data_IF_966028479217
#
_entry.id   IF_966028479217
#
_cell.length_a   1.000
_cell.length_b   1.000
_cell.length_c   1.000
_cell.angle_alpha   90.00
_cell.angle_beta   90.00
_cell.angle_gamma   90.00
#
_symmetry.space_group_name_H-M   'P 1'
#
loop_
_entity.id
_entity.type
_entity.pdbx_description
1 polymer ?
#
# COMPACT_ATOMS: atom_id res chain seq x y z
N UNK A 1 -3.04 37.14 6.57
CA UNK A 1 -2.92 36.28 8.10
C UNK A 1 -2.58 34.98 7.40
N UNK A 2 -1.01 34.75 8.06
CA UNK A 2 -0.08 33.31 7.53
C UNK A 2 -0.48 32.31 8.78
N UNK A 3 -0.77 31.51 8.04
CA UNK A 3 -0.87 30.05 8.87
C UNK A 3 0.62 29.69 9.79
N UNK A 4 0.64 29.45 11.36
CA UNK A 4 1.96 28.58 11.60
C UNK A 4 2.56 27.74 10.75
N UNK A 5 3.96 27.60 11.08
CA UNK A 5 4.66 26.67 10.22
C UNK A 5 5.06 25.43 11.46
N UNK A 6 4.44 25.49 12.41
CA UNK A 6 4.90 24.14 13.33
C UNK A 6 4.80 23.10 12.47
N UNK A 7 5.87 22.45 13.45
CA UNK A 7 6.10 20.62 12.44
C UNK A 7 5.19 19.68 12.43
N UNK A 8 3.92 19.73 13.30
CA UNK A 8 2.62 18.96 13.39
C UNK A 8 1.64 19.94 13.40
N UNK A 9 1.47 21.45 12.32
CA UNK A 9 0.81 21.98 11.96
C UNK A 9 -0.13 20.93 11.28
N UNK A 10 -1.46 20.84 11.39
CA UNK A 10 -2.97 19.98 10.69
C UNK A 10 -2.80 18.50 10.62
N UNK A 11 -1.96 18.08 11.72
CA UNK A 11 -1.78 16.60 12.19
C UNK A 11 -2.67 16.03 12.93
N UNK A 12 -3.76 16.55 12.94
CA UNK A 12 -4.83 16.24 14.11
C UNK A 12 -5.52 14.53 13.71
N UNK A 13 -5.74 14.70 12.81
CA UNK A 13 -6.30 13.18 12.44
C UNK A 13 -5.27 12.33 11.74
N UNK A 14 -4.40 12.88 11.29
CA UNK A 14 -3.01 12.08 10.93
C UNK A 14 -2.53 11.29 11.74
N UNK A 15 -2.09 11.67 12.88
CA UNK A 15 -1.46 11.33 13.49
C UNK A 15 -2.79 10.54 15.31
N UNK A 16 -3.78 11.06 15.07
CA UNK A 16 -4.76 10.64 16.15
C UNK A 16 -4.30 8.56 15.87
N UNK A 17 -5.17 8.09 17.36
CA UNK A 17 -5.29 6.67 17.03
C UNK A 17 -6.69 6.29 16.93
N UNK A 18 -6.75 5.59 15.44
CA UNK A 18 -8.19 4.86 15.42
C UNK A 18 -8.87 4.84 16.94
N UNK A 19 -10.28 4.44 16.60
CA UNK A 19 -11.36 4.30 18.11
C UNK A 19 -10.90 2.64 18.09
N UNK A 20 -10.83 2.30 19.60
CA UNK A 20 -10.40 1.02 20.11
C UNK A 20 -8.89 0.72 19.78
N UNK A 21 -8.35 1.22 19.65
CA UNK A 21 -6.68 1.06 19.09
C UNK A 21 -6.11 2.16 19.82
N UNK A 22 -5.98 3.16 20.77
CA UNK A 22 -5.39 3.45 21.95
C UNK A 22 -4.97 2.50 22.89
N UNK A 23 -3.39 2.83 23.66
CA UNK A 23 -3.01 2.03 24.87
C UNK A 23 -1.89 1.14 23.96
N UNK A 24 -1.72 -0.03 24.51
CA UNK A 24 -0.08 -0.51 24.28
C UNK A 24 -0.09 -0.97 22.89
N UNK A 25 1.54 -0.80 22.37
CA UNK A 25 1.21 -1.07 21.07
C UNK A 25 1.49 -2.40 20.95
N UNK A 26 1.26 -3.68 20.25
CA UNK A 26 1.26 -4.69 19.91
C UNK A 26 2.80 -5.21 19.67
N UNK A 27 3.31 -6.16 20.50
CA UNK A 27 4.62 -6.42 20.17
C UNK A 27 5.26 -7.04 19.35
N UNK A 28 4.37 -7.22 18.01
CA UNK A 28 4.20 -7.75 16.70
C UNK A 28 4.89 -6.67 15.50
N UNK A 29 4.96 -5.49 16.30
CA UNK A 29 5.37 -4.04 15.74
C UNK A 29 6.71 -4.21 15.80
N UNK A 30 7.30 -4.53 17.20
CA UNK A 30 8.87 -4.75 17.15
C UNK A 30 9.74 -5.72 17.41
N UNK A 31 9.03 -6.60 16.96
CA UNK A 31 9.41 -8.19 16.71
C UNK A 31 9.90 -8.20 15.25
N UNK A 32 9.28 -7.54 14.00
CA UNK A 32 9.42 -7.79 12.66
C UNK A 32 10.99 -7.04 12.39
N UNK A 33 11.62 -8.35 11.77
CA UNK A 33 12.95 -7.79 10.80
C UNK A 33 12.80 -7.11 9.48
N UNK A 34 13.53 -6.35 10.05
CA UNK A 34 13.78 -5.26 8.56
C UNK A 34 14.98 -5.34 7.89
N UNK A 35 15.40 -5.81 7.15
CA UNK A 35 16.59 -5.75 6.36
C UNK A 35 17.01 -4.59 4.82
N UNK A 36 17.64 -4.22 4.73
CA UNK A 36 18.41 -3.08 3.58
C UNK A 36 17.75 -3.73 2.84
N UNK A 37 17.31 -2.80 2.35
CA UNK A 37 16.33 -2.95 0.67
C UNK A 37 15.43 -3.53 0.61
N UNK A 38 14.64 -3.45 1.90
CA UNK A 38 13.39 -3.95 1.63
C UNK A 38 12.73 -2.71 1.57
N UNK A 39 10.96 -2.96 1.09
CA UNK A 39 10.31 -2.12 0.75
C UNK A 39 9.63 -1.82 1.61
N UNK A 40 9.08 -0.52 2.39
CA UNK A 40 8.32 -0.26 3.49
C UNK A 40 7.69 0.84 3.41
N UNK A 41 6.20 0.94 4.04
CA UNK A 41 5.06 1.98 4.16
C UNK A 41 5.30 2.48 5.57
N UNK A 42 5.67 3.39 5.70
CA UNK A 42 5.53 4.75 6.68
C UNK A 42 4.26 5.55 6.79
N UNK A 43 4.06 4.91 8.27
CA UNK A 43 2.65 5.17 9.03
C UNK A 43 2.91 5.75 10.49
N UNK A 44 2.63 7.30 10.58
CA UNK A 44 3.09 7.65 12.02
C UNK A 44 2.42 7.37 13.34
N UNK A 45 2.38 6.79 14.23
CA UNK A 45 2.04 6.32 15.37
C UNK A 45 1.62 7.07 16.64
N UNK A 46 0.62 7.92 16.51
CA UNK A 46 0.54 9.03 17.90
C UNK A 46 1.02 8.89 19.03
N UNK A 47 1.35 7.10 19.49
CA UNK A 47 1.18 6.77 20.69
C UNK A 47 2.78 6.68 20.96
N UNK A 48 3.69 6.80 20.12
CA UNK A 48 5.28 7.43 20.28
C UNK A 48 5.66 8.30 19.22
N UNK A 49 6.09 9.55 20.52
CA UNK A 49 6.62 10.73 19.90
C UNK A 49 7.90 10.55 19.17
N UNK A 50 8.45 9.93 19.51
CA UNK A 50 10.15 9.77 19.30
C UNK A 50 10.49 9.06 17.68
N UNK A 51 11.23 9.63 17.63
CA UNK A 51 11.64 9.48 15.89
C UNK A 51 10.12 9.30 14.84
N UNK A 52 9.01 9.97 15.17
CA UNK A 52 8.28 10.69 14.46
C UNK A 52 8.32 10.76 12.80
N UNK A 53 7.77 10.52 12.00
CA UNK A 53 8.53 11.51 10.26
C UNK A 53 7.36 12.27 10.14
N UNK A 54 7.98 13.42 9.73
CA UNK A 54 7.31 14.60 9.27
C UNK A 54 5.89 14.15 8.23
N UNK A 55 5.19 15.01 8.29
CA UNK A 55 3.61 14.49 7.78
C UNK A 55 3.71 14.26 6.16
N UNK A 56 4.57 15.23 5.70
CA UNK A 56 4.84 14.73 4.17
C UNK A 56 5.02 13.61 3.85
N UNK A 57 5.79 13.02 4.72
CA UNK A 57 6.17 11.26 4.23
C UNK A 57 5.91 10.36 5.32
N UNK A 58 3.93 10.68 5.80
CA UNK A 58 2.97 9.78 6.47
C UNK A 58 2.19 8.99 4.97
N UNK A 59 2.16 8.10 5.10
CA UNK A 59 1.37 7.54 3.60
C UNK A 59 2.52 7.18 2.69
N UNK A 60 4.18 7.57 2.68
CA UNK A 60 5.00 7.33 1.90
C UNK A 60 5.60 5.67 1.97
N UNK A 61 5.66 5.43 0.81
CA UNK A 61 6.46 3.79 0.51
C UNK A 61 7.97 4.48 0.38
N UNK A 62 9.37 3.87 0.97
CA UNK A 62 10.64 3.50 0.96
C UNK A 62 11.00 2.52 0.46
N UNK A 63 12.64 2.95 0.70
CA UNK A 63 13.38 1.72 1.06
C UNK A 63 14.14 1.75 2.18
N UNK A 64 14.54 0.59 2.97
CA UNK A 64 15.66 0.78 3.65
C UNK A 64 16.80 0.56 2.77
N UNK A 65 17.67 1.36 3.40
CA UNK A 65 19.24 1.71 3.63
C UNK A 65 20.09 1.84 4.36
N UNK A 66 19.60 1.66 5.74
CA UNK A 66 20.11 1.43 6.66
C UNK A 66 19.52 0.71 7.67
N UNK A 67 20.00 -0.08 8.86
CA UNK A 67 19.02 -0.75 9.98
C UNK A 67 19.69 -0.52 11.05
N UNK A 68 19.52 0.29 12.26
CA UNK A 68 19.46 0.64 13.78
C UNK A 68 19.38 0.20 14.74
N UNK A 69 20.10 0.09 15.87
CA UNK A 69 18.89 -0.56 17.14
C UNK A 69 17.18 0.01 17.47
N UNK A 70 17.38 0.82 16.80
CA UNK A 70 15.75 0.81 17.52
C UNK A 70 14.85 1.86 16.14
N UNK A 71 15.68 2.10 15.12
CA UNK A 71 14.95 3.18 13.88
C UNK A 71 15.72 2.07 12.58
N UNK A 72 15.23 2.51 11.52
CA UNK A 72 15.24 2.67 10.29
C UNK A 72 15.68 3.48 9.44
N UNK A 73 16.61 3.64 9.14
CA UNK A 73 16.93 4.52 7.55
C UNK A 73 16.19 4.27 6.20
N UNK A 74 14.74 5.18 6.03
CA UNK A 74 14.19 4.81 4.94
C UNK A 74 14.91 6.23 3.38
N UNK A 75 14.66 5.33 2.66
CA UNK A 75 14.99 6.53 1.39
C UNK A 75 13.64 6.69 0.87
N UNK A 76 12.74 7.87 0.90
CA UNK A 76 11.08 8.54 0.65
C UNK A 76 11.17 9.62 -0.85
N UNK A 77 11.25 9.10 -2.32
CA UNK A 77 10.98 10.56 -2.67
C UNK A 77 9.91 11.47 -2.48
N UNK A 78 10.41 12.80 -2.42
CA UNK A 78 9.41 13.84 -1.91
C UNK A 78 9.80 15.04 -3.44
N UNK A 79 8.40 15.26 -3.65
CA UNK A 79 8.20 16.52 -4.68
C UNK A 79 8.26 17.65 -3.81
N UNK A 80 9.34 18.42 -3.79
CA UNK A 80 9.77 19.75 -4.03
C UNK A 80 9.98 20.63 -5.47
N UNK A 81 8.34 21.24 -5.43
CA UNK A 81 7.91 22.44 -6.47
C UNK A 81 8.30 21.73 -7.65
N UNK A 82 9.10 21.75 -8.49
CA UNK A 82 9.52 20.90 -10.07
C UNK A 82 9.53 19.89 -10.16
N UNK A 83 10.88 19.27 -8.91
CA UNK A 83 11.68 18.27 -9.07
C UNK A 83 10.96 17.24 -8.13
N UNK A 84 11.67 15.97 -8.00
CA UNK A 84 11.20 14.92 -7.01
C UNK A 84 12.58 14.91 -6.61
N UNK A 85 12.75 14.30 -5.22
CA UNK A 85 14.25 14.55 -5.12
C UNK A 85 14.39 13.45 -4.02
N UNK A 86 15.53 12.09 -4.34
CA UNK A 86 15.26 11.15 -2.57
C UNK A 86 15.18 11.87 -1.36
N UNK A 87 14.84 11.50 -0.40
CA UNK A 87 15.23 12.17 1.31
C UNK A 87 15.25 10.78 1.97
N UNK A 88 16.38 10.59 2.59
CA UNK A 88 17.15 9.64 3.83
C UNK A 88 16.57 10.30 4.69
N UNK A 89 15.51 9.32 5.73
CA UNK A 89 14.74 9.94 6.97
C UNK A 89 14.64 8.70 7.79
N UNK A 90 15.31 9.04 9.12
CA UNK A 90 15.64 8.18 10.14
C UNK A 90 14.16 8.06 10.63
N UNK A 91 13.59 6.63 10.77
CA UNK A 91 12.26 6.82 11.65
C UNK A 91 12.33 5.12 12.43
N UNK A 92 11.47 5.55 13.65
CA UNK A 92 11.35 3.99 14.37
C UNK A 92 10.59 3.03 13.81
N UNK A 93 10.56 1.98 14.46
CA UNK A 93 9.93 1.02 13.61
C UNK A 93 8.29 0.86 13.97
N UNK A 94 8.13 1.48 14.91
CA UNK A 94 6.58 1.65 15.25
C UNK A 94 5.92 2.59 14.22
N UNK A 95 6.72 3.08 13.56
CA UNK A 95 6.01 4.05 12.84
C UNK A 95 6.13 3.44 11.21
N UNK A 96 6.85 2.02 11.02
CA UNK A 96 7.11 1.39 9.62
C UNK A 96 6.26 0.16 9.18
N UNK A 97 5.93 -0.02 8.20
CA UNK A 97 5.34 -1.53 8.16
C UNK A 97 6.13 -1.95 6.82
N UNK A 98 6.00 -3.19 6.56
CA UNK A 98 6.44 -4.07 5.33
C UNK A 98 5.43 -3.88 4.45
N UNK A 99 5.62 -4.09 2.89
CA UNK A 99 4.50 -3.30 2.64
C UNK A 99 4.15 -4.36 1.35
N UNK A 100 2.89 -4.97 1.61
CA UNK A 100 2.08 -5.94 0.74
C UNK A 100 2.20 -5.43 -0.45
N UNK A 101 2.51 -4.97 -1.03
CA UNK A 101 2.75 -4.76 -2.64
C UNK A 101 3.63 -6.09 -3.28
N UNK A 102 4.85 -5.28 -2.82
CA UNK A 102 6.29 -6.27 -2.71
C UNK A 102 6.28 -7.85 -2.52
N UNK A 103 5.63 -8.11 -1.35
CA UNK A 103 5.18 -9.55 -1.68
C UNK A 103 4.52 -10.32 -1.84
N UNK A 104 3.46 -9.56 -2.51
CA UNK A 104 2.63 -10.09 -3.65
C UNK A 104 3.19 -10.47 -5.09
N UNK A 105 4.48 -9.33 -5.59
CA UNK A 105 4.95 -9.34 -6.59
C UNK A 105 6.07 -10.35 -6.25
N UNK A 106 6.78 -10.89 -5.54
CA UNK A 106 7.53 -12.17 -4.85
C UNK A 106 7.30 -13.13 -5.22
N UNK A 107 6.08 -13.22 -4.92
CA UNK A 107 4.67 -14.40 -5.04
C UNK A 107 4.89 -14.97 -6.18
N UNK A 108 4.56 -13.99 -6.76
CA UNK A 108 4.26 -14.16 -8.73
C UNK A 108 5.19 -14.43 -8.99
N UNK A 109 6.61 -14.06 -9.01
CA UNK A 109 8.09 -14.16 -9.20
C UNK A 109 8.31 -15.53 -9.68
N UNK A 110 8.48 -16.21 -8.14
CA UNK A 110 8.36 -17.73 -7.75
C UNK A 110 7.49 -18.58 -8.19
N UNK A 111 6.51 -18.02 -8.57
CA UNK A 111 4.84 -18.93 -9.66
C UNK A 111 5.45 -18.79 -10.74
N UNK A 112 5.56 -17.71 -11.74
CA UNK A 112 6.13 -17.77 -12.95
C UNK A 112 7.52 -18.41 -12.94
N UNK A 113 8.49 -18.64 -12.68
CA UNK A 113 9.21 -19.55 -12.43
C UNK A 113 9.69 -21.04 -12.25
N UNK A 114 8.44 -21.51 -11.70
CA UNK A 114 7.86 -22.51 -11.34
C UNK A 114 7.18 -23.37 -12.85
N UNK A 115 6.38 -22.86 -13.53
CA UNK A 115 5.31 -22.45 -14.14
C UNK A 115 6.70 -22.62 -16.13
N UNK A 116 7.54 -21.61 -15.96
CA UNK A 116 8.76 -21.53 -16.94
C UNK A 116 9.35 -23.36 -16.76
N UNK A 117 10.00 -23.27 -15.24
CA UNK A 117 10.36 -24.63 -15.48
C UNK A 117 9.33 -26.07 -15.99
N UNK A 118 8.82 -26.07 -15.75
CA UNK A 118 7.39 -26.66 -16.23
C UNK A 118 7.32 -26.85 -17.67
N UNK A 119 7.37 -25.44 -18.36
CA UNK A 119 7.06 -25.39 -19.43
C UNK A 119 8.10 -25.97 -20.36
N UNK A 120 9.25 -25.56 -19.91
CA UNK A 120 10.88 -26.34 -20.39
C UNK A 120 10.97 -27.72 -20.57
N UNK A 121 10.10 -28.75 -19.54
CA UNK A 121 10.22 -29.70 -19.41
C UNK A 121 8.99 -30.41 -20.36
N UNK A 122 8.34 -30.07 -20.80
CA UNK A 122 6.61 -30.64 -21.07
C UNK A 122 7.03 -30.09 -22.84
N UNK A 123 8.00 -28.82 -22.71
CA UNK A 123 8.31 -28.52 -24.31
C UNK A 123 6.89 -27.51 -24.92
N UNK A 124 6.13 -27.30 -23.89
CA UNK A 124 4.85 -26.34 -24.39
C UNK A 124 4.93 -24.90 -23.86
N UNK A 125 4.79 -23.95 -24.92
CA UNK A 125 5.11 -22.27 -24.33
C UNK A 125 4.07 -22.13 -23.94
N UNK A 126 4.37 -21.28 -22.90
CA UNK A 126 3.69 -20.09 -21.81
C UNK A 126 3.86 -19.03 -21.54
N UNK A 127 2.41 -18.44 -21.83
CA UNK A 127 2.92 -16.90 -21.97
C UNK A 127 2.58 -16.38 -20.37
N UNK A 128 3.88 -15.45 -19.77
CA UNK A 128 4.05 -14.94 -18.26
C UNK A 128 3.65 -14.10 -18.33
N UNK A 129 3.22 -13.15 -19.17
CA UNK A 129 2.44 -11.82 -19.23
C UNK A 129 1.40 -11.91 -18.44
N UNK A 130 0.89 -10.71 -17.21
CA UNK A 130 -0.28 -10.16 -17.43
C UNK A 130 -1.25 -9.97 -18.95
N UNK A 131 -2.11 -10.02 -18.75
CA UNK A 131 -3.29 -9.64 -19.73
C UNK A 131 -4.20 -8.66 -18.90
N UNK A 132 -4.65 -7.37 -19.80
CA UNK A 132 -5.67 -6.91 -19.28
C UNK A 132 -7.01 -7.48 -19.14
N UNK A 133 -7.53 -6.99 -18.58
CA UNK A 133 -9.71 -7.78 -19.07
C UNK A 133 -9.82 -8.05 -20.63
N UNK A 134 -9.91 -8.79 -20.69
CA UNK A 134 -10.43 -9.67 -22.29
C UNK A 134 -11.69 -9.09 -22.68
N UNK A 135 -12.30 -8.72 -23.24
CA UNK A 135 -13.80 -8.75 -23.81
C UNK A 135 -14.42 -10.18 -23.11
N UNK A 136 -15.72 -9.90 -22.73
CA UNK A 136 -16.41 -11.26 -22.74
C UNK A 136 -16.64 -12.35 -23.93
N UNK A 137 -16.06 -13.40 -23.92
CA UNK A 137 -17.30 -14.36 -24.45
C UNK A 137 -17.99 -14.58 -24.37
N UNK A 138 -18.50 -14.92 -26.51
CA UNK A 138 -19.58 -15.38 -26.12
C UNK A 138 -20.49 -16.15 -25.33
N UNK A 139 -21.86 -16.46 -24.82
CA UNK A 139 -22.18 -17.20 -23.69
C UNK A 139 -23.64 -17.27 -24.23
N UNK A 140 -23.67 -18.56 -24.20
CA UNK A 140 -25.42 -18.96 -23.93
C UNK A 140 -26.16 -19.05 -22.40
N UNK A 141 -26.89 -18.08 -22.50
CA UNK A 141 -27.94 -17.91 -20.99
C UNK A 141 -29.07 -19.03 -21.30
N UNK A 142 -28.85 -20.20 -20.76
CA UNK A 142 -29.84 -21.24 -20.53
C UNK A 142 -30.48 -21.24 -19.53
N UNK A 143 -31.91 -21.29 -19.52
CA UNK A 143 -33.17 -21.15 -18.91
C UNK A 143 -33.33 -19.79 -18.33
N UNK A 144 -33.06 -18.75 -18.89
CA UNK A 144 -33.27 -17.38 -18.83
C UNK A 144 -35.02 -17.46 -18.20
N UNK A 145 -35.01 -16.75 -16.88
CA UNK A 145 -36.76 -16.29 -16.45
C UNK A 145 -36.68 -15.32 -17.86
N UNK A 146 -38.07 -15.43 -17.31
CA UNK A 146 -39.13 -14.61 -18.26
C UNK A 146 -38.32 -13.37 -18.34
N UNK A 147 -38.58 -12.59 -19.53
CA UNK A 147 -37.68 -11.10 -19.64
C UNK A 147 -39.12 -9.87 -18.97
N UNK A 148 -38.34 -9.33 -18.04
CA UNK A 148 -39.39 -8.29 -17.26
C UNK A 148 -38.99 -7.03 -17.95
N UNK A 149 -40.14 -6.92 -18.79
CA UNK A 149 -40.67 -5.57 -19.47
C UNK A 149 -40.99 -4.56 -18.47
N UNK A 150 -39.20 -3.27 -18.44
CA UNK A 150 -39.44 -2.31 -17.65
C UNK A 150 -40.17 -1.07 -18.41
N UNK A 151 -40.18 -0.17 -17.50
CA UNK A 151 -40.82 1.15 -18.19
C UNK A 151 -40.17 2.26 -17.31
N UNK A 152 -39.86 3.45 -17.57
CA UNK A 152 -39.48 4.48 -16.73
C UNK A 152 -40.71 5.34 -15.79
N UNK A 153 -40.41 5.49 -14.59
CA UNK A 153 -41.28 6.10 -13.90
C UNK A 153 -41.54 7.24 -14.00
N UNK A 154 -42.69 7.91 -14.24
CA UNK A 154 -43.05 9.39 -14.01
C UNK A 154 -42.48 9.76 -13.16
N UNK A 155 -42.00 11.49 -13.52
CA UNK A 155 -41.60 12.16 -12.44
C UNK A 155 -42.45 12.70 -11.61
N UNK A 156 -42.45 12.40 -10.48
CA UNK A 156 -42.55 12.52 -8.85
C UNK A 156 -42.05 13.17 -8.03
N UNK A 157 -42.10 14.60 -7.46
CA UNK A 157 -41.51 15.12 -6.38
C UNK A 157 -42.03 14.52 -4.89
N UNK A 158 -40.96 14.39 -4.83
CA UNK A 158 -40.48 13.61 -3.51
C UNK A 158 -39.99 14.36 -2.28
N UNK A 159 -40.19 14.61 -1.13
CA UNK A 159 -39.72 15.49 -0.28
C UNK A 159 -38.77 14.39 1.18
#
# INVERSE_FOLDING_TARGET
MTNSKGYRRGTRDMFSRPFRKHGVIPLSTYLKVYKIGDIVDIKGNGAVQKGMPYKAYHGKTGRVFNVTGHALGVIVNKRVRHRIIPKRINVRIEHVSHSKCREDFLKRVKENEKKLKEAKATGVYVNLKRQPAQPRGATIVKDAPEPIVLAPIPYEFIA
#
